data_IF_081351664936
#
_entry.id   IF_081351664936
#
_cell.length_a   1.000
_cell.length_b   1.000
_cell.length_c   1.000
_cell.angle_alpha   90.00
_cell.angle_beta   90.00
_cell.angle_gamma   90.00
#
_symmetry.space_group_name_H-M   'P 1'
#
loop_
_entity.id
_entity.type
_entity.pdbx_description
1 polymer ?
#
# COMPACT_ATOMS: atom_id res chain seq x y z
N UNK A 1 -25.66 1.12 1.97
CA UNK A 1 -24.10 0.60 2.04
C UNK A 1 -23.12 1.64 1.44
N UNK A 2 -23.23 1.78 0.20
CA UNK A 2 -21.54 2.74 -0.88
C UNK A 2 -21.37 3.55 0.09
N UNK A 3 -22.40 4.69 -0.35
CA UNK A 3 -22.57 5.89 0.03
C UNK A 3 -21.81 6.44 1.19
N UNK A 4 -22.22 5.61 2.11
CA UNK A 4 -21.37 5.49 3.68
C UNK A 4 -19.84 4.95 3.77
N UNK A 5 -19.30 4.38 2.85
CA UNK A 5 -18.42 3.99 2.81
C UNK A 5 -17.41 4.96 2.07
N UNK A 6 -18.11 5.78 0.85
CA UNK A 6 -17.45 6.84 0.23
C UNK A 6 -17.43 7.92 1.09
N UNK A 7 -17.99 7.93 2.46
CA UNK A 7 -18.35 9.54 2.90
C UNK A 7 -17.13 8.99 3.96
N UNK A 8 -16.70 7.73 4.48
CA UNK A 8 -15.50 7.53 5.38
C UNK A 8 -14.51 7.59 4.66
N UNK A 9 -14.33 7.02 3.45
CA UNK A 9 -12.67 7.34 2.61
C UNK A 9 -12.38 8.92 2.34
N UNK A 10 -13.50 10.34 2.03
CA UNK A 10 -13.73 11.26 1.50
C UNK A 10 -12.70 11.88 2.79
N UNK A 11 -13.33 11.85 4.34
CA UNK A 11 -13.06 12.72 5.26
C UNK A 11 -11.54 12.10 5.96
N UNK A 12 -11.11 13.46 6.13
CA UNK A 12 -9.83 12.95 6.90
C UNK A 12 -10.10 12.83 8.58
N UNK A 13 -9.13 11.83 8.99
CA UNK A 13 -9.08 11.39 10.44
C UNK A 13 -8.98 12.28 11.44
N UNK A 14 -7.98 13.78 10.60
CA UNK A 14 -7.59 14.60 11.50
C UNK A 14 -9.12 15.48 11.69
N UNK A 15 -9.95 15.35 10.68
CA UNK A 15 -11.49 16.23 10.70
C UNK A 15 -12.40 16.08 11.68
N UNK A 16 -12.34 14.01 11.49
CA UNK A 16 -12.93 13.55 12.61
C UNK A 16 -12.59 13.77 14.08
N UNK A 17 -11.54 13.86 14.53
CA UNK A 17 -10.97 14.09 15.60
C UNK A 17 -11.04 16.22 16.16
N UNK A 18 -10.99 16.42 15.24
CA UNK A 18 -10.91 17.88 15.51
C UNK A 18 -12.91 18.06 15.33
N UNK A 19 -13.55 17.68 15.07
CA UNK A 19 -15.46 17.60 15.13
C UNK A 19 -15.50 16.68 16.28
N UNK A 20 -14.73 15.95 17.20
CA UNK A 20 -15.07 15.16 17.94
C UNK A 20 -14.70 16.42 19.33
N UNK A 21 -13.80 16.74 19.37
CA UNK A 21 -12.95 17.64 20.18
C UNK A 21 -14.35 19.18 20.30
N UNK A 22 -15.22 19.42 19.38
CA UNK A 22 -15.34 20.49 18.95
C UNK A 22 -16.90 20.21 19.45
N UNK A 23 -17.34 18.84 19.39
CA UNK A 23 -18.74 18.88 20.06
C UNK A 23 -18.45 18.30 21.57
N UNK A 24 -17.69 18.00 22.38
CA UNK A 24 -17.29 17.66 23.25
C UNK A 24 -17.16 19.15 24.10
N UNK A 25 -16.45 20.47 23.62
CA UNK A 25 -16.16 21.57 24.02
C UNK A 25 -17.63 22.03 24.06
N UNK A 26 -18.40 22.10 22.95
CA UNK A 26 -19.58 22.12 22.52
C UNK A 26 -20.59 21.51 23.99
N UNK A 27 -20.94 20.67 23.96
CA UNK A 27 -21.84 20.20 25.30
C UNK A 27 -21.19 20.45 26.59
N UNK A 28 -19.67 20.53 26.95
CA UNK A 28 -19.55 21.13 27.86
C UNK A 28 -19.87 22.85 28.46
N UNK A 29 -19.69 23.72 27.17
CA UNK A 29 -20.31 24.92 27.63
C UNK A 29 -21.76 24.59 27.59
N UNK A 30 -22.37 24.05 27.29
CA UNK A 30 -23.95 23.41 27.20
C UNK A 30 -24.61 23.64 28.59
N UNK A 31 -23.86 22.30 29.17
CA UNK A 31 -23.94 21.72 30.42
C UNK A 31 -23.41 22.79 31.62
N UNK A 32 -22.58 23.69 31.49
CA UNK A 32 -22.06 24.89 31.92
C UNK A 32 -23.35 26.25 31.96
N UNK A 33 -23.77 26.51 30.75
CA UNK A 33 -25.20 27.06 30.58
C UNK A 33 -26.14 26.53 31.13
N UNK A 34 -26.32 25.09 31.01
CA UNK A 34 -27.54 25.14 32.09
C UNK A 34 -27.51 25.18 33.40
N UNK A 35 -26.64 25.19 33.81
CA UNK A 35 -26.08 24.91 35.59
C UNK A 35 -26.53 26.47 35.59
N UNK A 36 -26.04 27.64 34.59
CA UNK A 36 -26.22 29.17 35.08
C UNK A 36 -28.03 28.88 35.11
N UNK A 37 -28.32 28.66 34.21
CA UNK A 37 -29.84 29.11 33.96
C UNK A 37 -30.83 28.45 35.08
N UNK A 38 -30.26 27.28 35.17
CA UNK A 38 -31.30 26.51 36.29
C UNK A 38 -30.79 25.48 37.39
N UNK A 39 -29.69 26.24 38.04
CA UNK A 39 -29.04 25.66 39.17
C UNK A 39 -29.64 24.72 39.53
N UNK A 40 -28.74 23.11 39.40
CA UNK A 40 -29.00 22.02 40.10
C UNK A 40 -29.05 20.97 38.84
N UNK A 41 -28.92 21.44 37.77
CA UNK A 41 -28.96 20.74 36.88
C UNK A 41 -27.66 19.56 36.81
N UNK A 42 -26.87 19.84 37.19
CA UNK A 42 -24.91 19.26 37.37
C UNK A 42 -24.74 18.94 38.48
N UNK A 43 -24.81 17.64 39.11
CA UNK A 43 -24.50 17.66 40.81
C UNK A 43 -23.46 16.66 41.00
N UNK A 44 -22.62 17.18 42.06
CA UNK A 44 -21.51 16.19 42.40
C UNK A 44 -22.11 15.32 43.48
N UNK A 45 -22.00 14.00 43.19
CA UNK A 45 -22.11 12.82 43.95
C UNK A 45 -21.48 12.66 45.70
N UNK A 46 -20.50 13.36 45.69
CA UNK A 46 -19.66 13.37 46.75
C UNK A 46 -19.26 14.79 47.83
N UNK A 47 -19.15 15.06 48.14
CA UNK A 47 -18.45 16.16 49.01
C UNK A 47 -18.50 17.30 48.94
N UNK A 48 -19.52 18.31 48.16
CA UNK A 48 -19.92 19.28 47.86
C UNK A 48 -20.82 19.63 47.48
N UNK A 49 -21.93 20.43 48.26
CA UNK A 49 -23.47 21.42 48.07
C UNK A 49 -22.81 23.03 46.94
N UNK A 50 -21.38 22.61 46.17
CA UNK A 50 -21.51 24.25 45.21
C UNK A 50 -21.75 23.49 43.91
N UNK A 51 -21.89 24.19 43.27
CA UNK A 51 -22.47 23.90 41.68
C UNK A 51 -21.35 24.04 40.94
N UNK A 52 -20.92 23.24 40.06
CA UNK A 52 -20.09 22.70 39.30
C UNK A 52 -19.69 23.68 38.02
N UNK A 53 -18.03 23.87 38.15
CA UNK A 53 -17.44 25.00 37.54
C UNK A 53 -17.33 24.70 35.91
N UNK A 54 -16.95 25.38 35.13
CA UNK A 54 -16.84 25.39 33.38
C UNK A 54 -15.94 23.86 33.26
N UNK A 55 -14.99 23.88 34.39
CA UNK A 55 -14.22 22.88 34.25
C UNK A 55 -14.65 21.42 34.53
N UNK A 56 -15.64 21.45 35.78
CA UNK A 56 -16.06 20.67 36.08
C UNK A 56 -17.47 19.90 34.69
N UNK A 57 -17.54 20.62 34.62
CA UNK A 57 -18.79 20.50 32.86
C UNK A 57 -18.06 19.97 32.02
N UNK A 58 -16.70 20.46 31.62
CA UNK A 58 -16.32 20.09 30.57
C UNK A 58 -15.52 18.88 30.67
N UNK A 59 -14.97 18.66 31.96
CA UNK A 59 -14.76 17.31 32.43
C UNK A 59 -15.92 16.04 32.87
N UNK A 60 -16.98 16.77 32.66
CA UNK A 60 -18.04 15.74 32.44
C UNK A 60 -18.79 15.64 30.84
N UNK A 61 -18.42 16.69 30.10
CA UNK A 61 -18.74 16.15 28.26
C UNK A 61 -17.63 15.15 28.24
N UNK A 62 -16.41 15.20 28.50
CA UNK A 62 -15.57 14.22 28.49
C UNK A 62 -15.37 12.79 28.62
N UNK A 63 -16.16 12.78 29.87
CA UNK A 63 -16.40 11.40 30.46
C UNK A 63 -17.42 10.64 29.95
N UNK A 64 -18.44 11.60 29.61
CA UNK A 64 -19.78 11.28 29.26
C UNK A 64 -19.64 10.45 27.78
N UNK A 65 -18.83 11.97 27.30
CA UNK A 65 -18.96 11.45 25.22
C UNK A 65 -17.63 10.38 25.27
N UNK A 66 -17.03 9.95 25.80
CA UNK A 66 -15.94 8.56 26.05
C UNK A 66 -16.75 7.65 26.79
N UNK A 67 -18.17 7.70 26.60
CA UNK A 67 -18.23 6.53 27.98
C UNK A 67 -17.70 6.09 29.55
N UNK A 68 -17.16 6.89 29.76
CA UNK A 68 -16.96 6.21 30.92
C UNK A 68 -17.16 6.47 32.08
N UNK A 69 -18.37 7.78 32.17
CA UNK A 69 -19.02 7.76 33.81
C UNK A 69 -18.68 6.99 35.23
N UNK A 70 -17.68 8.06 35.59
CA UNK A 70 -16.85 8.18 36.96
C UNK A 70 -18.16 8.40 37.88
N UNK A 71 -19.10 9.22 37.63
CA UNK A 71 -20.32 9.23 38.49
C UNK A 71 -19.94 10.03 39.54
N UNK A 72 -18.87 10.70 39.50
CA UNK A 72 -18.56 11.86 40.44
C UNK A 72 -19.52 13.01 40.21
N UNK A 73 -19.99 13.39 39.06
CA UNK A 73 -20.85 14.33 38.63
C UNK A 73 -21.87 13.80 37.79
N UNK A 74 -22.80 14.02 38.11
CA UNK A 74 -24.45 13.17 37.84
C UNK A 74 -25.29 14.61 36.81
N UNK A 75 -25.83 14.42 35.81
CA UNK A 75 -26.74 15.10 35.25
C UNK A 75 -28.23 14.79 36.14
N UNK A 76 -29.02 15.95 36.18
CA UNK A 76 -30.50 15.90 36.91
C UNK A 76 -31.38 16.75 36.08
N UNK A 77 -32.40 16.78 35.87
CA UNK A 77 -33.65 17.27 35.00
C UNK A 77 -33.12 16.92 33.79
N UNK A 78 -33.22 18.19 33.25
CA UNK A 78 -33.41 17.95 31.31
C UNK A 78 -31.93 17.95 31.43
N UNK A 79 -30.82 17.81 32.03
CA UNK A 79 -29.49 17.48 30.95
C UNK A 79 -29.28 16.01 31.15
N UNK A 80 -30.42 15.01 31.61
CA UNK A 80 -30.10 13.62 31.27
C UNK A 80 -30.43 13.49 30.28
N UNK A 81 -31.02 14.49 29.67
CA UNK A 81 -31.39 14.14 27.52
C UNK A 81 -30.22 14.74 26.85
N UNK A 82 -29.70 15.24 27.24
CA UNK A 82 -28.77 15.71 26.91
C UNK A 82 -27.30 15.17 26.59
N UNK A 83 -26.92 14.44 28.10
CA UNK A 83 -26.60 13.10 28.45
C UNK A 83 -26.27 12.06 27.57
N UNK A 84 -28.06 11.53 27.54
CA UNK A 84 -28.20 10.50 26.52
C UNK A 84 -27.50 10.53 25.28
N UNK A 85 -28.22 11.82 24.74
CA UNK A 85 -28.01 12.37 23.21
C UNK A 85 -26.46 11.95 22.75
N UNK A 86 -25.40 13.32 23.73
CA UNK A 86 -24.04 12.96 23.76
C UNK A 86 -23.73 11.56 24.07
N UNK A 87 -23.99 10.51 24.84
CA UNK A 87 -23.31 9.19 24.59
C UNK A 87 -23.79 8.68 23.03
N UNK A 88 -24.91 8.97 22.57
CA UNK A 88 -25.31 8.12 21.82
C UNK A 88 -24.30 8.82 20.29
N UNK A 89 -24.24 10.42 20.04
CA UNK A 89 -23.24 10.85 19.01
C UNK A 89 -21.99 10.26 19.27
N UNK A 90 -21.53 9.94 20.64
CA UNK A 90 -19.97 10.18 21.43
C UNK A 90 -19.66 8.32 20.14
N UNK A 91 -20.18 7.61 20.69
CA UNK A 91 -20.53 6.12 20.85
C UNK A 91 -20.40 5.72 18.68
N UNK A 92 -21.25 6.47 17.88
CA UNK A 92 -21.49 6.58 16.71
C UNK A 92 -20.03 7.52 16.12
N UNK A 93 -19.44 8.39 16.51
CA UNK A 93 -18.30 8.78 16.20
C UNK A 93 -17.19 7.84 16.45
N UNK A 94 -16.78 7.00 17.59
CA UNK A 94 -15.83 5.75 17.89
C UNK A 94 -15.98 4.97 16.31
N UNK A 95 -17.35 4.84 16.57
CA UNK A 95 -17.60 3.81 15.73
C UNK A 95 -17.04 4.18 14.16
N UNK A 96 -17.35 5.21 13.75
CA UNK A 96 -16.96 5.70 12.34
C UNK A 96 -15.11 5.74 12.51
N UNK A 97 -14.33 6.08 13.46
CA UNK A 97 -13.04 6.24 13.52
C UNK A 97 -12.61 4.70 13.09
N UNK A 98 -13.14 3.77 14.37
CA UNK A 98 -12.71 2.24 14.19
C UNK A 98 -12.80 1.65 12.60
N UNK A 99 -13.95 2.25 12.04
CA UNK A 99 -14.47 1.73 10.26
C UNK A 99 -13.14 2.56 9.78
N UNK A 100 -12.78 3.88 9.34
CA UNK A 100 -12.07 4.38 8.98
C UNK A 100 -10.83 3.86 8.95
N UNK A 101 -9.96 3.33 10.48
CA UNK A 101 -8.96 2.87 10.06
C UNK A 101 -9.04 1.31 9.74
N UNK A 102 -9.94 0.68 9.72
CA UNK A 102 -10.45 -0.35 9.41
C UNK A 102 -9.80 -0.27 7.89
N UNK A 103 -10.70 0.96 7.34
CA UNK A 103 -10.55 0.79 5.86
C UNK A 103 -8.97 1.38 5.33
N UNK A 104 -8.55 2.15 5.76
CA UNK A 104 -7.32 2.14 5.18
C UNK A 104 -6.69 1.19 5.29
N UNK A 105 -6.81 0.44 6.30
CA UNK A 105 -5.69 -0.84 6.44
C UNK A 105 -5.79 -1.91 5.41
N UNK A 106 -7.68 -1.94 4.98
CA UNK A 106 -8.03 -3.25 4.20
C UNK A 106 -7.38 -3.01 2.74
N UNK A 107 -7.59 -1.20 2.18
CA UNK A 107 -7.57 -1.01 1.04
C UNK A 107 -5.87 -1.46 0.60
N UNK A 108 -4.71 -1.04 1.81
CA UNK A 108 -3.64 -1.39 1.72
C UNK A 108 -2.98 -2.90 1.60
N UNK A 109 -4.18 -3.56 2.36
CA UNK A 109 -3.42 -5.13 2.15
C UNK A 109 -3.89 -5.27 0.79
N UNK A 110 -5.28 -5.28 0.33
CA UNK A 110 -5.85 -5.41 -0.89
C UNK A 110 -4.88 -5.00 -2.06
N UNK A 111 -4.17 -4.11 -2.21
CA UNK A 111 -3.50 -3.28 -3.07
C UNK A 111 -2.25 -4.19 -3.20
N UNK A 112 -1.60 -4.22 -1.68
CA UNK A 112 -0.42 -5.31 -1.82
C UNK A 112 -0.60 -6.76 -2.38
N UNK A 113 -1.69 -7.43 -2.24
CA UNK A 113 -2.22 -8.40 -2.66
C UNK A 113 -2.40 -8.52 -4.25
N UNK A 114 -3.20 -7.55 -4.55
CA UNK A 114 -3.26 -7.55 -5.87
C UNK A 114 -1.98 -7.11 -6.44
N UNK A 115 -1.14 -6.20 -6.31
CA UNK A 115 0.07 -6.26 -6.94
C UNK A 115 0.98 -7.06 -7.21
N UNK A 116 1.25 -7.90 -6.23
CA UNK A 116 2.06 -8.93 -5.78
C UNK A 116 1.83 -10.05 -6.68
N UNK A 117 0.28 -9.90 -7.18
CA UNK A 117 0.09 -11.44 -8.10
C UNK A 117 0.32 -10.55 -9.45
N UNK A 118 0.05 -9.30 -9.63
CA UNK A 118 0.38 -8.72 -10.60
C UNK A 118 1.85 -8.82 -11.30
N UNK A 119 2.74 -8.88 -10.28
CA UNK A 119 4.06 -8.80 -10.36
C UNK A 119 4.80 -10.11 -10.83
N UNK A 120 4.38 -10.74 -9.95
CA UNK A 120 4.46 -12.60 -10.41
C UNK A 120 4.00 -12.62 -11.62
N UNK A 121 2.76 -12.76 -12.35
CA UNK A 121 2.19 -12.89 -13.24
C UNK A 121 3.03 -12.32 -14.56
N UNK A 122 3.30 -10.74 -14.07
CA UNK A 122 4.42 -10.34 -15.11
C UNK A 122 5.98 -10.81 -15.66
N UNK A 123 6.56 -11.48 -14.18
CA UNK A 123 7.55 -11.84 -13.63
C UNK A 123 7.79 -13.41 -14.25
N UNK A 124 7.13 -14.04 -14.38
CA UNK A 124 6.69 -15.58 -15.07
C UNK A 124 6.55 -15.60 -16.68
N UNK A 125 6.38 -14.15 -17.31
CA UNK A 125 6.14 -14.01 -18.58
C UNK A 125 7.43 -13.44 -18.92
N UNK A 126 8.53 -12.67 -18.36
CA UNK A 126 9.45 -12.48 -18.48
C UNK A 126 10.52 -13.83 -18.36
N UNK A 127 10.20 -14.57 -17.51
CA UNK A 127 11.09 -15.54 -17.27
C UNK A 127 11.02 -16.65 -18.58
N UNK A 128 9.33 -16.76 -19.14
CA UNK A 128 9.23 -18.22 -19.91
C UNK A 128 9.95 -17.30 -21.65
N UNK A 129 9.81 -15.83 -21.72
CA UNK A 129 10.31 -14.97 -22.58
C UNK A 129 12.50 -15.02 -22.93
N UNK A 130 12.96 -14.91 -21.53
CA UNK A 130 14.34 -15.59 -21.54
C UNK A 130 14.52 -16.88 -21.67
N UNK A 131 13.69 -17.86 -21.26
CA UNK A 131 13.84 -18.97 -21.68
C UNK A 131 13.79 -19.26 -22.67
N UNK A 132 13.09 -19.08 -23.52
CA UNK A 132 13.02 -18.78 -25.27
C UNK A 132 14.31 -18.59 -25.85
N UNK A 133 14.86 -17.05 -25.21
CA UNK A 133 15.87 -16.55 -25.71
C UNK A 133 16.68 -16.97 -25.58
N UNK A 134 17.12 -18.09 -24.54
CA UNK A 134 18.21 -18.67 -24.10
C UNK A 134 18.58 -19.67 -24.73
N UNK A 135 17.14 -20.55 -25.13
CA UNK A 135 17.21 -21.80 -26.10
C UNK A 135 17.87 -21.58 -27.48
N UNK A 136 17.14 -20.19 -28.23
CA UNK A 136 17.60 -20.17 -29.16
C UNK A 136 18.64 -19.52 -29.20
N UNK A 137 19.62 -18.92 -28.42
CA UNK A 137 20.29 -18.81 -28.04
C UNK A 137 21.99 -19.75 -27.94
N UNK A 138 21.39 -20.81 -27.30
CA UNK A 138 22.16 -21.87 -27.38
C UNK A 138 21.99 -22.61 -28.64
N UNK A 139 21.03 -23.22 -29.12
CA UNK A 139 20.99 -23.55 -30.88
C UNK A 139 21.95 -23.18 -31.38
N UNK A 140 21.67 -21.40 -31.61
CA UNK A 140 21.99 -20.55 -32.73
C UNK A 140 23.76 -20.95 -32.19
N UNK A 141 24.09 -20.81 -31.01
CA UNK A 141 25.67 -20.78 -31.21
C UNK A 141 26.64 -22.09 -31.16
N UNK A 142 25.63 -23.16 -30.56
CA UNK A 142 25.91 -24.79 -31.03
C UNK A 142 26.01 -24.60 -32.39
N UNK A 143 25.17 -24.44 -33.28
CA UNK A 143 25.44 -24.58 -35.18
C UNK A 143 26.51 -23.23 -35.55
N UNK A 144 26.58 -22.43 -34.91
CA UNK A 144 28.30 -21.68 -35.16
C UNK A 144 29.57 -22.51 -35.28
N UNK A 145 29.22 -22.96 -33.47
CA UNK A 145 30.37 -23.63 -32.79
C UNK A 145 30.89 -25.09 -33.58
N UNK A 146 29.99 -25.73 -34.58
CA UNK A 146 29.80 -26.87 -34.92
C UNK A 146 30.62 -26.63 -36.06
N UNK A 147 30.43 -25.49 -37.02
CA UNK A 147 30.48 -25.43 -37.90
C UNK A 147 29.38 -25.61 -39.01
N UNK A 148 28.23 -25.57 -38.87
CA UNK A 148 27.08 -26.12 -39.94
C UNK A 148 26.44 -24.62 -40.65
N UNK A 149 26.92 -23.65 -40.24
CA UNK A 149 26.92 -22.01 -40.38
C UNK A 149 27.83 -21.69 -41.10
N UNK A 150 27.66 -21.00 -42.79
CA UNK A 150 28.30 -20.09 -42.95
C UNK A 150 28.46 -18.63 -42.08
N UNK A 151 29.11 -18.31 -41.68
CA UNK A 151 28.93 -16.58 -40.96
C UNK A 151 29.20 -15.36 -41.92
N UNK A 152 28.71 -15.67 -43.21
CA UNK A 152 29.19 -14.89 -44.27
C UNK A 152 27.57 -14.48 -44.64
N UNK A 153 26.94 -15.65 -45.05
CA UNK A 153 25.33 -16.24 -45.21
C UNK A 153 24.59 -15.91 -43.86
N UNK A 154 24.88 -15.46 -42.57
CA UNK A 154 24.38 -15.44 -41.93
C UNK A 154 24.24 -13.37 -41.37
N UNK A 155 24.50 -12.96 -42.42
CA UNK A 155 24.25 -11.57 -42.56
C UNK A 155 22.51 -10.95 -42.86
N UNK A 156 21.86 -12.53 -43.28
CA UNK A 156 20.03 -12.06 -42.68
C UNK A 156 19.55 -11.79 -41.63
N UNK A 157 20.88 -12.46 -40.81
CA UNK A 157 20.49 -12.02 -39.16
C UNK A 157 20.48 -10.49 -38.60
N UNK A 158 21.70 -10.25 -39.23
CA UNK A 158 22.45 -9.04 -39.25
C UNK A 158 21.77 -7.63 -39.90
N UNK A 159 21.29 -8.13 -40.96
CA UNK A 159 20.61 -7.05 -42.05
C UNK A 159 19.21 -6.72 -42.08
N UNK A 160 18.25 -7.48 -41.38
CA UNK A 160 17.00 -7.21 -41.86
C UNK A 160 15.96 -6.53 -41.42
N UNK A 161 16.15 -6.15 -39.63
CA UNK A 161 15.20 -5.40 -38.48
C UNK A 161 16.57 -5.06 -37.84
N UNK A 162 17.04 -3.95 -37.39
CA UNK A 162 17.98 -3.52 -36.36
C UNK A 162 17.04 -3.69 -34.98
N UNK A 163 15.71 -3.65 -35.32
CA UNK A 163 14.56 -4.50 -33.82
C UNK A 163 14.37 -5.46 -33.97
N UNK A 164 14.81 -6.76 -34.53
CA UNK A 164 14.74 -8.04 -33.88
C UNK A 164 15.98 -8.84 -33.65
N UNK A 165 17.40 -8.06 -33.32
CA UNK A 165 18.05 -9.10 -33.26
C UNK A 165 17.78 -9.43 -31.95
N UNK A 166 18.39 -10.67 -31.66
CA UNK A 166 18.36 -11.21 -30.02
C UNK A 166 18.55 -10.76 -29.37
N UNK A 167 20.42 -10.04 -29.38
CA UNK A 167 20.89 -9.43 -28.17
C UNK A 167 20.21 -8.13 -27.65
N UNK A 168 19.27 -7.22 -28.84
CA UNK A 168 18.48 -6.12 -28.46
C UNK A 168 17.17 -6.37 -27.92
N UNK A 169 16.83 -7.66 -28.06
CA UNK A 169 15.79 -8.42 -27.45
C UNK A 169 15.76 -8.57 -25.93
N UNK A 170 17.02 -9.22 -25.81
CA UNK A 170 17.52 -9.65 -24.33
C UNK A 170 17.73 -8.00 -23.51
N UNK A 171 18.52 -7.16 -24.55
CA UNK A 171 18.87 -6.34 -23.43
C UNK A 171 17.66 -5.19 -22.85
N UNK A 172 16.77 -4.91 -24.12
CA UNK A 172 15.27 -4.46 -23.78
C UNK A 172 14.19 -5.09 -22.79
N UNK A 173 14.51 -6.29 -22.33
CA UNK A 173 13.81 -7.33 -22.15
C UNK A 173 14.51 -7.43 -20.12
N UNK A 174 15.81 -7.28 -20.34
CA UNK A 174 16.58 -6.73 -18.90
C UNK A 174 16.66 -5.79 -19.02
N UNK A 175 15.86 -4.34 -19.86
CA UNK A 175 16.08 -2.86 -19.44
C UNK A 175 14.15 -3.08 -18.32
N UNK A 176 13.40 -3.27 -18.95
CA UNK A 176 12.58 -3.69 -18.64
C UNK A 176 11.89 -4.20 -17.14
N UNK A 177 13.12 -5.22 -16.90
CA UNK A 177 13.09 -5.92 -15.75
C UNK A 177 13.53 -4.87 -14.68
N UNK A 178 15.06 -4.48 -14.70
CA UNK A 178 15.54 -2.97 -14.00
C UNK A 178 14.26 -2.06 -14.29
N UNK A 179 13.82 -1.63 -15.08
CA UNK A 179 12.76 -0.34 -14.65
C UNK A 179 11.77 -0.42 -13.66
N UNK A 180 11.26 -2.17 -13.70
CA UNK A 180 10.06 -3.04 -12.82
C UNK A 180 10.81 -2.79 -11.45
N UNK A 181 12.33 -3.35 -11.30
CA UNK A 181 12.39 -3.40 -9.63
C UNK A 181 12.66 -2.14 -8.96
N UNK A 182 13.29 -1.32 -9.78
CA UNK A 182 13.53 0.40 -9.78
C UNK A 182 12.25 0.90 -9.05
N UNK A 183 11.65 0.77 -9.74
CA UNK A 183 9.90 1.08 -9.27
C UNK A 183 9.47 0.99 -7.99
N UNK A 184 10.03 -0.79 -7.58
CA UNK A 184 9.29 -1.46 -6.96
C UNK A 184 10.21 -0.72 -5.32
N UNK A 185 11.91 -0.70 -5.62
CA UNK A 185 12.24 -0.25 -4.61
C UNK A 185 12.02 1.33 -4.35
N UNK A 186 11.29 1.83 -4.68
CA UNK A 186 11.23 3.65 -4.40
C UNK A 186 9.66 3.85 -4.17
N UNK A 187 8.91 2.52 -4.22
CA UNK A 187 7.19 2.49 -3.72
C UNK A 187 7.11 1.62 -2.58
N UNK A 188 7.89 0.75 -1.96
CA UNK A 188 7.63 0.45 -0.62
C UNK A 188 7.87 -1.14 -0.72
N UNK A 189 8.30 -1.93 -2.14
CA UNK A 189 8.77 -2.87 -1.92
C UNK A 189 7.85 -4.45 -1.48
N UNK A 190 7.45 -4.38 -2.59
CA UNK A 190 6.46 -5.69 -2.78
C UNK A 190 6.96 -6.90 -3.21
N UNK A 191 8.53 -6.52 -3.52
CA UNK A 191 9.60 -8.00 -3.93
C UNK A 191 9.22 -9.24 -2.50
N UNK A 192 8.66 -8.58 -1.44
CA UNK A 192 9.16 -9.67 -0.05
C UNK A 192 8.20 -10.76 -0.47
N UNK A 193 6.99 -10.51 -1.47
CA UNK A 193 5.88 -11.53 -1.51
C UNK A 193 6.47 -12.27 -2.52
N UNK A 194 7.23 -11.44 -3.36
CA UNK A 194 7.60 -12.41 -5.23
C UNK A 194 8.21 -13.96 -5.02
N UNK A 195 7.92 -14.73 -5.74
CA UNK A 195 8.48 -16.29 -5.48
C UNK A 195 9.83 -15.92 -5.53
N UNK A 196 10.84 -16.24 -4.61
CA UNK A 196 12.51 -16.78 -4.87
C UNK A 196 12.78 -17.38 -5.84
N UNK A 197 11.94 -18.52 -6.40
CA UNK A 197 11.92 -19.24 -7.85
C UNK A 197 12.02 -18.84 -8.79
N UNK A 198 11.36 -17.16 -9.19
CA UNK A 198 11.10 -16.45 -10.67
C UNK A 198 12.39 -16.04 -10.83
N UNK A 199 12.83 -15.24 -9.45
CA UNK A 199 13.88 -14.27 -9.77
C UNK A 199 15.32 -15.24 -9.74
N UNK A 200 15.79 -16.49 -8.97
CA UNK A 200 16.63 -17.25 -9.57
C UNK A 200 16.57 -18.08 -10.90
N UNK A 201 15.32 -18.25 -11.60
CA UNK A 201 15.35 -18.71 -12.68
C UNK A 201 16.42 -17.56 -13.69
N UNK A 202 15.84 -16.14 -13.70
CA UNK A 202 16.59 -15.18 -14.38
C UNK A 202 17.91 -14.76 -14.52
N UNK A 203 18.58 -15.05 -12.71
CA UNK A 203 19.41 -15.30 -12.18
C UNK A 203 20.08 -15.95 -13.55
N UNK A 204 19.83 -17.51 -13.10
CA UNK A 204 20.29 -18.80 -13.96
C UNK A 204 20.39 -18.47 -15.58
N UNK A 205 19.17 -17.67 -16.10
CA UNK A 205 19.49 -17.79 -17.70
C UNK A 205 19.94 -16.61 -18.11
N UNK A 206 20.42 -15.61 -17.78
CA UNK A 206 21.18 -14.65 -17.87
C UNK A 206 22.21 -15.33 -17.67
N UNK A 207 23.01 -15.76 -16.77
CA UNK A 207 24.33 -16.53 -16.41
C UNK A 207 24.80 -17.80 -17.45
N UNK A 208 23.47 -18.23 -17.91
CA UNK A 208 23.86 -19.24 -19.36
C UNK A 208 24.05 -18.22 -20.44
N UNK A 209 23.37 -17.50 -20.44
CA UNK A 209 23.30 -16.58 -22.13
C UNK A 209 25.13 -16.23 -22.12
N UNK A 210 25.09 -15.48 -20.80
CA UNK A 210 26.55 -15.40 -21.15
C UNK A 210 28.11 -16.30 -21.01
N UNK A 211 27.59 -17.13 -20.51
CA UNK A 211 28.75 -17.89 -21.08
C UNK A 211 28.75 -18.46 -22.10
N UNK A 212 28.03 -18.67 -22.43
CA UNK A 212 27.66 -19.22 -24.16
C UNK A 212 28.64 -18.08 -25.02
N UNK A 213 28.18 -16.85 -24.45
CA UNK A 213 28.50 -15.46 -25.52
C UNK A 213 29.90 -15.52 -25.29
N UNK A 214 30.89 -15.86 -23.69
CA UNK A 214 32.29 -15.56 -23.48
C UNK A 214 32.73 -16.74 -24.15
N UNK A 215 32.40 -18.27 -24.38
CA UNK A 215 32.61 -19.33 -25.02
C UNK A 215 32.55 -19.20 -26.77
N UNK A 216 31.89 -18.12 -27.58
CA UNK A 216 32.00 -18.20 -28.77
C UNK A 216 33.13 -16.80 -28.89
N UNK A 217 33.43 -15.92 -27.58
CA UNK A 217 34.75 -14.36 -28.42
C UNK A 217 35.76 -15.52 -28.05
N UNK A 218 35.83 -16.16 -27.02
CA UNK A 218 37.46 -17.11 -26.97
C UNK A 218 37.42 -17.43 -28.19
N UNK A 219 36.54 -18.38 -28.89
CA UNK A 219 37.31 -19.27 -30.28
C UNK A 219 37.13 -18.26 -31.96
N UNK A 220 36.61 -17.28 -31.71
CA UNK A 220 36.29 -15.76 -32.43
C UNK A 220 36.72 -14.67 -32.36
N UNK A 221 37.44 -14.21 -31.85
CA UNK A 221 37.64 -12.73 -31.20
C UNK A 221 37.18 -11.68 -32.27
N UNK A 222 37.49 -11.94 -33.64
CA UNK A 222 37.08 -11.02 -34.75
C UNK A 222 35.85 -11.12 -34.94
N UNK A 223 35.33 -11.95 -35.53
CA UNK A 223 33.59 -12.40 -35.09
C UNK A 223 32.68 -12.48 -34.58
N UNK A 224 33.04 -12.81 -33.37
CA UNK A 224 32.55 -12.23 -31.91
C UNK A 224 31.64 -10.78 -31.94
N UNK A 225 32.83 -9.67 -32.16
CA UNK A 225 32.34 -8.45 -31.87
C UNK A 225 31.24 -8.07 -32.93
N UNK A 226 31.51 -8.74 -34.08
CA UNK A 226 30.55 -8.73 -35.19
C UNK A 226 29.06 -9.42 -34.95
N UNK A 227 28.96 -10.58 -34.36
CA UNK A 227 27.87 -11.82 -34.34
C UNK A 227 27.42 -11.45 -32.91
N UNK A 228 27.58 -10.75 -31.88
CA UNK A 228 27.28 -10.55 -30.43
C UNK A 228 26.58 -8.87 -30.87
#
# INVERSE_FOLDING_TARGET
MRTILRLINEVSLTRLLLTLAGITVGFGFLYWGLERAMPGTLVFTYGNSASPGIGDALYFSVVTLTSLGYGDIRPDGIARLFAGIEVVLGLSFFGVIVAKISSVKQDYILRRMYYADLIDRRLSEYVEKLDEYRKLYRITSNMLLDGEIDPELTTTFKAEVAETTLFYQVHSLLHEIRDMVVFETHNGGFFGDVSDALVSRIYASMQSMMRHTLALTERDPQGACEHV
#
